data_IF_204189797437
#
_entry.id   IF_204189797437
#
_cell.length_a   1.000
_cell.length_b   1.000
_cell.length_c   1.000
_cell.angle_alpha   90.00
_cell.angle_beta   90.00
_cell.angle_gamma   90.00
#
_symmetry.space_group_name_H-M   'P 1'
#
loop_
_entity.id
_entity.type
_entity.pdbx_description
1 polymer ?
#
# COMPACT_ATOMS: atom_id res chain seq x y z
N UNK A 1 30.42 -20.19 1.98
CA UNK A 1 29.85 -19.65 1.18
C UNK A 1 29.10 -19.37 0.70
N UNK A 2 28.78 -19.19 -0.55
CA UNK A 2 27.93 -18.68 -0.96
C UNK A 2 26.42 -19.54 -0.85
N UNK A 3 26.43 -21.23 -0.38
CA UNK A 3 25.53 -21.61 0.04
C UNK A 3 24.88 -20.50 1.24
N UNK A 4 25.50 -19.45 2.09
CA UNK A 4 24.85 -18.69 2.81
C UNK A 4 24.05 -17.85 2.22
N UNK A 5 24.66 -17.07 1.19
CA UNK A 5 23.98 -16.26 0.40
C UNK A 5 22.60 -16.81 -0.55
N UNK A 6 22.96 -18.14 -1.05
CA UNK A 6 21.73 -18.68 -1.30
C UNK A 6 20.25 -18.92 -0.54
N UNK A 7 21.00 -19.07 0.73
CA UNK A 7 19.89 -19.50 1.49
C UNK A 7 19.00 -18.15 2.01
N UNK A 8 20.05 -17.32 2.23
CA UNK A 8 19.50 -16.33 2.53
C UNK A 8 18.23 -15.66 1.46
N UNK A 9 19.00 -15.92 -0.07
CA UNK A 9 18.29 -15.36 -0.81
C UNK A 9 17.22 -15.62 -1.17
N UNK A 10 17.06 -16.98 -1.28
CA UNK A 10 15.70 -18.00 -0.82
C UNK A 10 14.94 -17.46 0.09
N UNK A 11 15.54 -16.96 1.09
CA UNK A 11 14.21 -16.71 2.48
C UNK A 11 14.03 -15.01 1.73
N UNK A 12 14.63 -14.37 1.06
CA UNK A 12 14.08 -12.77 0.92
C UNK A 12 13.26 -12.98 -0.03
N UNK A 13 13.44 -14.12 -0.95
CA UNK A 13 12.06 -14.45 -2.45
C UNK A 13 10.94 -14.63 -1.39
N UNK A 14 10.65 -15.57 -0.44
CA UNK A 14 9.95 -16.23 0.29
C UNK A 14 9.22 -15.07 0.93
N UNK A 15 9.85 -14.03 1.89
CA UNK A 15 9.21 -13.44 2.28
C UNK A 15 8.46 -12.11 1.65
N UNK A 16 9.41 -11.82 0.64
CA UNK A 16 8.44 -10.88 -0.78
C UNK A 16 7.37 -11.17 -1.28
N UNK A 17 7.18 -12.39 -1.67
CA UNK A 17 6.27 -13.28 -1.84
C UNK A 17 4.94 -12.66 -1.19
N UNK A 18 5.03 -13.52 -0.05
CA UNK A 18 4.12 -13.17 1.18
C UNK A 18 3.43 -11.81 1.33
N UNK A 19 4.59 -10.69 1.97
CA UNK A 19 4.23 -9.59 1.47
C UNK A 19 3.78 -8.97 0.49
N UNK A 20 3.71 -9.37 -1.01
CA UNK A 20 3.02 -9.16 -1.85
C UNK A 20 1.53 -9.21 -1.91
N UNK A 21 1.40 -10.56 -1.57
CA UNK A 21 0.46 -10.99 -0.90
C UNK A 21 -0.85 -10.44 0.03
N UNK A 22 -0.16 -10.09 1.02
CA UNK A 22 -0.37 -9.22 1.93
C UNK A 22 -0.80 -7.92 1.83
N UNK A 23 0.35 -7.44 1.11
CA UNK A 23 -0.11 -5.88 0.41
C UNK A 23 -0.97 -5.61 -0.23
N UNK A 24 -0.93 -6.62 -1.78
CA UNK A 24 -2.02 -6.27 -2.64
C UNK A 24 -3.22 -6.78 -1.92
N UNK A 25 -3.64 -7.62 -1.06
CA UNK A 25 -4.62 -7.71 -0.62
C UNK A 25 -5.43 -6.55 0.31
N UNK A 26 -4.77 -6.10 0.83
CA UNK A 26 -4.79 -5.03 1.66
C UNK A 26 -5.40 -3.65 0.63
N UNK A 27 -4.14 -3.60 -0.39
CA UNK A 27 -4.76 -2.50 -1.18
C UNK A 27 -5.68 -2.78 -1.76
N UNK A 28 -6.70 -3.86 -1.78
CA UNK A 28 -7.44 -3.97 -3.20
C UNK A 28 -8.95 -4.79 -2.61
N UNK A 29 -8.82 -4.65 -0.97
CA UNK A 29 -9.86 -4.88 -0.02
C UNK A 29 -10.90 -4.30 -0.28
N UNK A 30 -11.04 -2.77 -1.01
CA UNK A 30 -12.06 -2.45 -1.19
C UNK A 30 -12.70 -2.18 -2.77
N UNK A 31 -11.62 -3.01 -3.51
CA UNK A 31 -11.86 -3.06 -4.88
C UNK A 31 -12.00 -4.61 -5.53
N UNK A 32 -12.87 -5.32 -5.39
CA UNK A 32 -13.20 -6.59 -5.44
C UNK A 32 -12.67 -6.72 -7.22
N UNK A 33 -13.12 -5.67 -7.90
CA UNK A 33 -12.86 -6.23 -9.75
C UNK A 33 -11.38 -6.17 -9.96
N UNK A 34 -10.70 -5.10 -8.91
CA UNK A 34 -9.12 -5.35 -9.24
C UNK A 34 -8.47 -6.70 -9.04
N UNK A 35 -8.73 -6.99 -7.47
CA UNK A 35 -8.80 -8.44 -6.87
C UNK A 35 -8.65 -9.24 -7.81
N UNK A 36 -9.78 -9.42 -8.79
CA UNK A 36 -9.89 -10.56 -9.49
C UNK A 36 -9.30 -10.52 -10.78
N UNK A 37 -8.78 -8.93 -10.94
CA UNK A 37 -7.86 -8.71 -12.44
C UNK A 37 -6.57 -9.37 -12.08
N UNK A 38 -5.90 -8.95 -10.82
CA UNK A 38 -4.71 -9.31 -10.36
C UNK A 38 -4.86 -10.99 -10.01
N UNK A 39 -5.75 -11.36 -9.82
CA UNK A 39 -5.57 -12.59 -9.60
C UNK A 39 -5.55 -13.77 -10.93
N UNK A 40 -6.34 -13.45 -11.77
CA UNK A 40 -6.61 -13.75 -13.07
C UNK A 40 -4.98 -13.56 -13.88
N UNK A 41 -4.40 -12.41 -13.40
CA UNK A 41 -3.21 -12.14 -14.09
C UNK A 41 -1.99 -12.99 -13.53
N UNK A 42 -2.05 -13.19 -12.52
CA UNK A 42 -1.42 -14.15 -11.63
C UNK A 42 -1.49 -15.96 -12.51
N UNK A 43 -2.53 -15.99 -12.42
CA UNK A 43 -3.27 -17.46 -13.28
C UNK A 43 -2.93 -17.04 -14.68
N UNK A 44 -2.30 -16.18 -15.36
CA UNK A 44 -1.81 -16.33 -16.83
C UNK A 44 -2.63 -16.37 -17.67
N UNK A 45 -3.88 -15.50 -17.09
CA UNK A 45 -4.95 -15.39 -18.38
C UNK A 45 -4.45 -14.14 -19.36
N UNK A 46 -5.47 -13.95 -20.64
CA UNK A 46 -5.24 -12.81 -21.17
C UNK A 46 -6.15 -12.12 -21.35
N UNK A 47 -6.08 -10.53 -21.35
CA UNK A 47 -6.91 -9.99 -20.83
C UNK A 47 -8.48 -10.30 -21.87
N UNK A 48 -8.58 -10.69 -23.13
CA UNK A 48 -9.86 -10.87 -23.22
C UNK A 48 -10.68 -12.06 -22.45
N UNK A 49 -9.95 -13.02 -22.02
CA UNK A 49 -10.27 -14.36 -21.04
C UNK A 49 -10.73 -13.12 -19.75
N UNK A 50 -9.73 -12.10 -19.49
CA UNK A 50 -10.48 -11.82 -18.06
C UNK A 50 -11.69 -11.22 -18.21
N UNK A 51 -11.58 -10.45 -19.13
CA UNK A 51 -13.00 -9.74 -19.80
C UNK A 51 -14.45 -10.70 -20.10
N UNK A 52 -13.94 -12.07 -20.53
CA UNK A 52 -15.19 -12.64 -20.32
C UNK A 52 -15.33 -13.00 -18.91
N UNK A 53 -14.61 -13.33 -17.90
CA UNK A 53 -14.92 -13.53 -16.62
C UNK A 53 -15.36 -12.69 -15.85
N UNK A 54 -14.96 -11.47 -15.99
CA UNK A 54 -15.34 -10.32 -14.71
C UNK A 54 -17.01 -10.02 -15.51
N UNK A 55 -17.55 -10.33 -16.91
CA UNK A 55 -18.27 -10.66 -17.07
C UNK A 55 -19.12 -11.35 -16.13
N UNK A 56 -18.49 -12.30 -16.43
CA UNK A 56 -20.07 -13.34 -16.07
C UNK A 56 -20.04 -13.53 -13.84
N UNK A 57 -18.74 -12.88 -14.25
CA UNK A 57 -18.57 -12.61 -12.42
C UNK A 57 -19.32 -11.36 -11.58
N UNK A 58 -19.16 -10.28 -12.81
CA UNK A 58 -19.90 -8.95 -11.95
C UNK A 58 -20.72 -8.37 -13.05
N UNK A 59 -21.35 -8.80 -13.88
CA UNK A 59 -22.48 -8.95 -14.65
C UNK A 59 -21.98 -7.59 -15.82
N UNK A 60 -21.08 -6.68 -15.85
CA UNK A 60 -20.38 -5.82 -16.79
C UNK A 60 -19.91 -6.32 -17.15
N UNK A 61 -20.11 -5.73 -18.48
CA UNK A 61 -18.37 -5.97 -19.61
C UNK A 61 -17.30 -4.73 -19.75
N UNK A 62 -16.25 -4.85 -19.30
CA UNK A 62 -15.69 -4.02 -19.60
C UNK A 62 -14.42 -4.39 -20.69
N UNK A 63 -14.33 -3.10 -21.06
CA UNK A 63 -13.32 -2.92 -22.46
C UNK A 63 -11.96 -3.64 -22.25
N UNK A 64 -11.42 -4.36 -23.67
CA UNK A 64 -10.20 -4.81 -23.22
C UNK A 64 -9.24 -3.54 -22.43
N UNK A 65 -9.18 -2.91 -23.39
CA UNK A 65 -8.40 -1.42 -23.12
C UNK A 65 -8.27 -1.20 -21.60
N UNK A 66 -9.65 -0.79 -21.28
CA UNK A 66 -10.14 -0.86 -19.29
C UNK A 66 -9.30 -1.51 -18.48
N UNK A 67 -9.10 -2.89 -18.92
CA UNK A 67 -8.71 -3.62 -18.19
C UNK A 67 -7.03 -3.98 -18.23
N UNK A 68 -6.87 -3.21 -19.78
CA UNK A 68 -5.43 -3.16 -19.33
C UNK A 68 -4.74 -2.17 -18.77
N UNK A 69 -5.89 -0.75 -18.87
CA UNK A 69 -5.40 0.29 -18.15
C UNK A 69 -5.10 0.01 -16.65
N UNK A 70 -6.44 -0.43 -16.07
CA UNK A 70 -6.10 -0.75 -14.69
C UNK A 70 -5.22 -1.91 -14.17
N UNK A 71 -4.90 -2.62 -14.98
CA UNK A 71 -3.31 -3.58 -14.72
C UNK A 71 -2.16 -2.65 -15.03
N UNK A 72 -1.80 -1.47 -15.64
CA UNK A 72 -1.33 -0.92 -16.10
C UNK A 72 -0.72 -0.10 -15.24
N UNK A 73 -1.89 0.83 -14.63
CA UNK A 73 -1.90 1.92 -14.21
C UNK A 73 -2.67 2.06 -12.86
N UNK A 74 -3.57 2.09 -12.56
CA UNK A 74 -4.53 2.09 -11.63
C UNK A 74 -3.99 1.23 -10.44
N UNK A 75 -3.89 -0.28 -10.71
CA UNK A 75 -3.82 -1.59 -9.55
C UNK A 75 -2.39 -0.98 -9.46
N UNK A 76 -1.15 -1.07 -10.22
CA UNK A 76 0.11 -0.85 -9.69
C UNK A 76 0.23 0.55 -8.58
N UNK A 77 -0.41 1.07 -8.79
CA UNK A 77 -0.66 2.34 -7.59
C UNK A 77 -1.35 2.43 -6.66
N UNK A 78 -1.77 1.65 -6.25
CA UNK A 78 -2.95 1.42 -5.33
C UNK A 78 -1.87 0.49 -4.68
N UNK A 79 -1.01 -0.59 -5.30
CA UNK A 79 -0.66 -1.47 -4.66
C UNK A 79 0.90 -0.81 -3.90
N UNK A 80 1.47 -0.17 -4.98
CA UNK A 80 2.65 0.94 -4.21
C UNK A 80 2.79 1.47 -3.36
N UNK A 81 0.94 1.85 -3.15
CA UNK A 81 1.21 3.17 -2.21
C UNK A 81 0.90 2.54 -0.70
N UNK A 82 0.57 1.29 -0.88
CA UNK A 82 0.44 0.72 0.30
C UNK A 82 1.29 -0.03 0.82
N UNK A 83 2.40 -0.69 -0.12
CA UNK A 83 3.47 -1.09 0.24
C UNK A 83 4.39 0.24 0.84
N UNK A 84 4.28 1.20 0.22
CA UNK A 84 4.93 2.19 0.91
C UNK A 84 4.93 2.54 2.55
N UNK A 85 3.20 2.96 2.91
CA UNK A 85 3.10 2.94 3.85
C UNK A 85 3.27 1.73 5.10
N UNK A 86 3.18 0.96 4.39
CA UNK A 86 3.85 -0.40 5.23
C UNK A 86 5.21 -0.67 5.52
N UNK A 87 6.17 -0.17 4.59
CA UNK A 87 7.11 0.11 5.04
C UNK A 87 7.84 1.12 5.59
N UNK A 88 7.57 2.18 5.54
CA UNK A 88 7.59 3.25 6.35
C UNK A 88 7.29 3.11 7.73
N UNK A 89 6.31 2.38 8.11
CA UNK A 89 5.81 2.23 9.52
C UNK A 89 6.79 0.92 10.44
N UNK A 90 7.29 0.05 9.16
CA UNK A 90 7.87 -1.32 9.54
C UNK A 90 9.60 -0.63 9.71
N UNK A 91 10.27 -0.02 8.91
CA UNK A 91 11.16 0.98 9.12
C UNK A 91 11.21 1.88 10.58
N UNK A 92 10.66 2.55 10.81
CA UNK A 92 10.41 3.87 11.81
C UNK A 92 10.41 2.90 13.08
N UNK A 93 9.50 2.02 13.00
CA UNK A 93 9.21 1.05 14.33
C UNK A 93 10.65 -0.08 14.73
N UNK A 94 10.88 -0.87 13.56
CA UNK A 94 11.88 -1.47 14.14
C UNK A 94 13.52 -1.27 13.33
N UNK A 95 13.49 -0.75 12.65
CA UNK A 95 15.01 -0.42 12.44
C UNK A 95 15.23 1.36 12.93
N UNK A 96 14.76 2.03 12.92
CA UNK A 96 15.23 3.67 13.45
C UNK A 96 14.35 3.73 14.90
N UNK A 97 14.20 2.77 15.04
CA UNK A 97 13.46 3.24 15.96
C UNK A 97 12.82 4.44 16.29
N UNK A 98 11.98 4.45 15.45
CA UNK A 98 11.08 6.07 15.18
C UNK A 98 10.69 7.03 16.28
N UNK A 99 10.42 7.96 16.19
CA UNK A 99 9.98 8.46 17.48
C UNK A 99 8.49 8.58 17.05
N UNK A 100 7.74 8.46 18.37
CA UNK A 100 6.00 9.08 17.85
C UNK A 100 5.84 10.09 18.90
N UNK A 101 4.64 10.50 18.17
CA UNK A 101 3.85 11.68 18.75
C UNK A 101 2.52 11.45 18.69
N UNK A 102 1.94 12.43 19.74
CA UNK A 102 0.44 12.22 19.87
C UNK A 102 0.41 13.22 19.73
N UNK A 103 -0.89 13.38 19.01
CA UNK A 103 -1.55 15.12 18.32
C UNK A 103 -2.42 15.48 19.37
N UNK A 104 -2.29 16.46 19.41
CA UNK A 104 -3.04 17.42 20.58
C UNK A 104 -4.32 17.54 20.29
N UNK A 105 -4.71 17.17 19.25
CA UNK A 105 -6.34 17.16 18.58
C UNK A 105 -6.69 16.22 19.02
N UNK A 106 -6.64 15.45 18.04
CA UNK A 106 -7.18 14.02 18.47
C UNK A 106 -6.62 12.83 19.20
N UNK A 107 -5.45 13.21 20.01
CA UNK A 107 -4.69 12.01 20.68
C UNK A 107 -4.31 11.18 20.35
N UNK A 108 -3.95 11.06 19.16
CA UNK A 108 -3.83 9.76 18.36
C UNK A 108 -2.62 9.90 18.55
N UNK A 109 -1.58 8.44 18.80
CA UNK A 109 -0.33 8.53 18.59
C UNK A 109 0.00 7.72 17.07
N UNK A 110 1.19 8.70 16.71
CA UNK A 110 1.29 8.99 14.95
C UNK A 110 3.08 8.68 15.26
N UNK A 111 3.68 8.34 14.01
CA UNK A 111 5.16 8.46 13.81
C UNK A 111 5.30 10.03 13.55
N UNK A 112 6.48 10.69 14.17
CA UNK A 112 6.78 11.92 14.28
C UNK A 112 7.29 11.84 12.81
N UNK A 113 6.50 11.75 11.60
CA UNK A 113 6.88 12.28 10.08
C UNK A 113 6.33 13.17 9.54
N UNK A 114 6.88 13.42 8.59
CA UNK A 114 5.24 14.33 7.49
C UNK A 114 4.75 13.73 6.86
N UNK A 115 4.63 12.40 6.53
CA UNK A 115 3.56 11.49 6.62
C UNK A 115 2.54 12.16 7.27
N UNK A 116 2.59 12.11 8.44
CA UNK A 116 1.36 12.43 9.32
C UNK A 116 1.45 13.86 9.69
N UNK A 117 2.30 14.55 10.24
CA UNK A 117 2.78 16.14 10.59
C UNK A 117 2.98 16.81 9.55
N UNK A 118 2.66 17.87 9.58
CA UNK A 118 3.18 19.10 8.58
C UNK A 118 4.59 19.51 9.55
N UNK A 119 5.56 19.87 8.42
CA UNK A 119 7.00 20.53 9.21
C UNK A 119 6.71 21.76 9.77
N UNK A 120 7.23 22.13 10.83
CA UNK A 120 7.03 23.27 11.21
C UNK A 120 8.42 23.74 12.06
N UNK A 121 9.45 24.20 11.52
CA UNK A 121 10.32 25.19 11.77
C UNK A 121 10.51 25.45 13.29
N UNK A 122 9.83 25.87 14.27
CA UNK A 122 9.81 26.63 14.74
C UNK A 122 9.16 25.63 16.13
N UNK A 123 8.72 24.41 15.85
CA UNK A 123 8.67 23.56 16.96
C UNK A 123 9.79 22.96 17.21
N UNK A 124 10.35 22.89 18.71
CA UNK A 124 11.09 21.78 18.94
C UNK A 124 10.86 20.61 18.00
N UNK A 125 10.28 19.50 17.94
CA UNK A 125 10.40 18.43 17.06
C UNK A 125 10.21 18.62 15.42
N UNK A 126 10.18 19.72 14.92
CA UNK A 126 10.23 20.16 13.72
C UNK A 126 8.73 19.60 12.85
N UNK A 127 7.15 19.47 13.75
CA UNK A 127 6.49 19.51 13.66
C UNK A 127 5.31 20.15 14.27
N UNK A 128 4.32 20.25 13.61
CA UNK A 128 3.12 20.70 14.28
C UNK A 128 2.47 19.51 15.62
N UNK A 129 2.10 20.58 16.15
CA UNK A 129 1.07 19.41 17.38
C UNK A 129 -0.03 18.94 16.91
N UNK A 130 -0.57 19.26 15.88
CA UNK A 130 -1.55 18.37 15.47
C UNK A 130 -1.05 17.71 14.17
N UNK A 131 -1.72 16.51 13.64
CA UNK A 131 -1.86 15.41 12.92
C UNK A 131 -2.32 16.23 11.28
N UNK A 132 -1.96 15.58 10.31
CA UNK A 132 -2.33 16.24 9.21
C UNK A 132 -3.99 16.04 9.04
N UNK A 133 -4.39 15.16 9.33
CA UNK A 133 -5.88 14.68 9.35
C UNK A 133 -6.59 15.98 10.13
N UNK A 134 -6.01 16.15 10.97
CA UNK A 134 -6.90 17.41 11.70
C UNK A 134 -6.55 18.45 11.72
N UNK A 135 -5.39 18.72 11.07
CA UNK A 135 -5.01 20.14 10.37
C UNK A 135 -6.09 20.30 8.87
N UNK A 136 -6.46 19.08 8.38
CA UNK A 136 -7.04 19.41 7.04
C UNK A 136 -8.81 19.27 7.52
N UNK A 137 -8.87 19.06 8.43
CA UNK A 137 -10.57 18.55 8.77
C UNK A 137 -11.05 20.09 9.57
N UNK A 138 -11.88 20.54 8.76
CA UNK A 138 -12.09 22.00 9.01
C UNK A 138 -13.16 22.35 9.58
N UNK A 139 -13.53 21.07 9.60
CA UNK A 139 -15.16 21.13 11.20
C UNK A 139 -14.52 21.24 12.40
N UNK A 140 -15.07 21.82 12.78
CA UNK A 140 -14.69 21.95 13.92
C UNK A 140 -14.45 22.12 14.15
#
# INVERSE_FOLDING_TARGET
MYQNGWGSFDNDIWYLIESFDKISSKALADYPLYERIVQYKIDGLQNIDIQKRLEKEFGIKHSVEYISSLWRNKIPKLIASTAEDEFLDYYYQEIEKGKWKKCSRCGQIKLAHNKYFSKNKTSRDGFYSICKECRNSKTK
#
